data_IF_713091925481
#
_entry.id   IF_713091925481
#
_cell.length_a   1.000
_cell.length_b   1.000
_cell.length_c   1.000
_cell.angle_alpha   90.00
_cell.angle_beta   90.00
_cell.angle_gamma   90.00
#
_symmetry.space_group_name_H-M   'P 1'
#
loop_
_entity.id
_entity.type
_entity.pdbx_description
1 polymer ?
#
# COMPACT_ATOMS: atom_id res chain seq x y z
N UNK A 1 -27.11 15.06 -0.87
CA UNK A 1 -26.35 16.12 -1.39
C UNK A 1 -24.77 16.01 -0.92
N UNK A 2 -24.14 14.75 0.02
CA UNK A 2 -23.24 14.79 0.64
C UNK A 2 -22.48 13.90 0.11
N UNK A 3 -22.38 13.50 -0.83
CA UNK A 3 -21.28 12.33 -2.05
C UNK A 3 -20.41 13.09 -2.82
N UNK A 4 -21.10 14.40 -3.13
CA UNK A 4 -19.98 15.26 -4.02
C UNK A 4 -18.76 15.66 -3.60
N UNK A 5 -18.67 16.36 -2.44
CA UNK A 5 -17.70 16.99 -1.85
C UNK A 5 -16.42 16.24 -1.46
N UNK A 6 -16.30 14.76 -0.92
CA UNK A 6 -15.43 13.67 -1.24
C UNK A 6 -14.57 13.32 -1.82
N UNK A 7 -15.72 13.67 -3.46
CA UNK A 7 -14.50 12.88 -4.53
C UNK A 7 -13.80 13.92 -5.11
N UNK A 8 -14.07 15.21 -4.89
CA UNK A 8 -13.50 16.65 -4.86
C UNK A 8 -11.99 16.47 -4.42
N UNK A 9 -12.33 16.08 -3.10
CA UNK A 9 -10.13 16.39 -2.50
C UNK A 9 -9.56 15.25 -2.65
N UNK A 10 -10.16 13.61 -2.79
CA UNK A 10 -9.06 12.83 -3.05
C UNK A 10 -8.65 12.94 -4.65
N UNK A 11 -9.33 13.22 -5.59
CA UNK A 11 -8.44 13.45 -6.90
C UNK A 11 -8.15 14.51 -6.23
N UNK A 12 -7.87 15.64 -5.94
CA UNK A 12 -7.12 16.90 -6.03
C UNK A 12 -5.81 16.12 -5.36
N UNK A 13 -5.62 15.76 -4.07
CA UNK A 13 -4.98 14.89 -3.20
C UNK A 13 -3.99 13.83 -4.32
N UNK A 14 -4.38 13.08 -5.09
CA UNK A 14 -4.01 11.91 -5.69
C UNK A 14 -3.26 12.92 -6.92
N UNK A 15 -3.57 13.98 -7.20
CA UNK A 15 -2.81 14.69 -8.02
C UNK A 15 -1.74 15.58 -7.74
N UNK A 16 -1.68 15.92 -6.34
CA UNK A 16 -0.59 16.36 -6.01
C UNK A 16 0.05 15.18 -5.40
N UNK A 17 -0.09 14.47 -5.40
CA UNK A 17 1.09 12.87 -4.61
C UNK A 17 1.49 12.87 -5.79
N UNK A 18 1.39 12.52 -7.22
CA UNK A 18 1.64 12.49 -8.71
C UNK A 18 2.57 13.17 -9.22
N UNK A 19 1.92 14.73 -8.82
CA UNK A 19 3.25 15.97 -9.14
C UNK A 19 4.49 15.82 -8.24
N UNK A 20 4.32 16.16 -6.98
CA UNK A 20 5.34 15.62 -5.72
C UNK A 20 6.11 14.01 -6.34
N UNK A 21 5.93 13.52 -6.66
CA UNK A 21 6.58 12.30 -6.84
C UNK A 21 7.30 12.41 -8.01
N UNK A 22 7.22 13.45 -9.50
CA UNK A 22 7.14 13.93 -10.56
C UNK A 22 7.02 12.83 -11.68
N UNK A 23 5.83 12.46 -11.46
CA UNK A 23 4.57 11.57 -12.34
C UNK A 23 3.92 12.24 -13.07
N UNK A 24 3.46 11.97 -14.10
CA UNK A 24 2.46 12.27 -15.28
C UNK A 24 1.04 12.07 -14.53
N UNK A 25 -0.16 13.07 -14.23
CA UNK A 25 -1.35 12.91 -13.96
C UNK A 25 -1.94 12.37 -15.21
N UNK A 26 -1.83 10.93 -15.03
CA UNK A 26 -3.13 9.95 -15.34
C UNK A 26 -3.97 9.55 -15.55
N UNK A 27 -5.48 9.69 -16.28
CA UNK A 27 -6.63 9.14 -15.52
C UNK A 27 -6.28 7.45 -14.85
N UNK A 28 -5.72 6.93 -15.19
CA UNK A 28 -5.18 5.51 -14.91
C UNK A 28 -4.70 5.84 -13.02
N UNK A 29 -3.42 6.27 -13.20
CA UNK A 29 -2.80 6.66 -11.62
C UNK A 29 -3.82 6.89 -11.03
N UNK A 30 -4.38 8.09 -11.28
CA UNK A 30 -4.50 9.05 -10.29
C UNK A 30 -5.96 7.72 -9.65
N UNK A 31 -6.57 7.48 -10.96
CA UNK A 31 -7.82 6.41 -10.09
C UNK A 31 -7.24 4.82 -9.23
N UNK A 32 -5.60 4.42 -9.68
CA UNK A 32 -5.55 3.61 -8.72
C UNK A 32 -4.59 4.13 -7.30
N UNK A 33 -4.35 5.48 -7.87
CA UNK A 33 -3.83 6.04 -6.20
C UNK A 33 -5.42 5.80 -5.31
N UNK A 34 -6.90 6.93 -5.71
CA UNK A 34 -7.73 6.33 -5.16
C UNK A 34 -8.25 5.08 -4.51
N UNK A 35 -7.81 4.11 -5.20
CA UNK A 35 -8.53 2.90 -5.15
C UNK A 35 -8.19 2.90 -3.38
N UNK A 36 -6.33 2.38 -3.66
CA UNK A 36 -5.60 2.47 -2.48
C UNK A 36 -5.73 3.69 -1.02
N UNK A 37 -5.76 4.90 -1.41
CA UNK A 37 -6.29 6.28 -0.71
C UNK A 37 -7.31 5.50 0.14
N UNK A 38 -8.67 5.32 -0.50
CA UNK A 38 -9.67 4.32 0.38
C UNK A 38 -9.43 3.04 1.21
N UNK A 39 -9.05 2.63 0.80
CA UNK A 39 -8.17 0.70 1.34
C UNK A 39 -8.00 1.14 3.04
N UNK A 40 -8.19 0.93 4.08
CA UNK A 40 -7.79 0.65 5.24
C UNK A 40 -6.91 -0.90 5.46
N UNK A 41 -6.36 -1.20 4.24
CA UNK A 41 -5.76 -2.78 4.18
C UNK A 41 -5.18 -2.38 3.14
N UNK A 42 -3.50 -3.36 2.74
CA UNK A 42 -2.82 -3.43 1.96
C UNK A 42 -3.82 -3.90 0.70
N UNK A 43 -3.88 -4.42 -0.56
CA UNK A 43 -4.31 -4.50 -1.83
C UNK A 43 -3.79 -5.32 -2.70
N UNK A 44 -3.97 -6.35 -3.08
CA UNK A 44 -3.71 -6.78 -4.27
C UNK A 44 -3.99 -6.37 -5.43
N UNK A 45 -3.22 -6.82 -6.60
CA UNK A 45 -3.45 -6.02 -8.06
C UNK A 45 -4.87 -6.59 -8.74
N UNK A 46 -5.16 -7.88 -8.11
CA UNK A 46 -7.13 -8.42 -8.49
C UNK A 46 -7.58 -7.40 -7.27
N UNK A 47 -7.30 -7.53 -6.63
CA UNK A 47 -8.35 -6.27 -5.58
C UNK A 47 -8.33 -5.00 -6.44
N UNK A 48 -7.28 -4.19 -6.54
CA UNK A 48 -7.46 -3.18 -7.32
C UNK A 48 -7.90 -3.46 -8.45
N UNK A 49 -7.84 -3.87 -9.54
CA UNK A 49 -8.88 -4.33 -10.21
C UNK A 49 -9.96 -4.50 -10.00
N UNK A 50 -10.29 -5.17 -9.91
CA UNK A 50 -12.01 -5.33 -8.71
C UNK A 50 -12.82 -3.74 -8.50
N UNK A 51 -12.32 -3.02 -7.79
CA UNK A 51 -12.51 -1.79 -7.04
C UNK A 51 -12.39 -0.45 -8.37
N UNK A 52 -11.33 -0.66 -9.18
CA UNK A 52 -11.87 0.03 -10.32
C UNK A 52 -13.09 -0.08 -11.13
N UNK A 53 -13.40 -1.10 -11.35
CA UNK A 53 -15.16 -1.97 -11.69
C UNK A 53 -14.66 -1.73 -13.35
N UNK A 54 -15.67 -1.02 -14.08
CA UNK A 54 -15.52 -1.43 -15.40
C UNK A 54 -14.33 -0.53 -16.33
N UNK A 55 -13.73 0.09 -15.57
CA UNK A 55 -12.80 1.22 -16.26
C UNK A 55 -11.83 0.50 -16.58
N UNK A 56 -11.83 -0.71 -17.53
CA UNK A 56 -10.86 -1.57 -17.72
C UNK A 56 -9.52 -1.63 -17.97
N UNK A 57 -8.86 -1.17 -16.50
CA UNK A 57 -7.56 -0.96 -17.04
C UNK A 57 -7.03 -2.83 -17.24
N UNK A 58 -6.65 -2.71 -18.35
CA UNK A 58 -5.30 -4.31 -18.56
C UNK A 58 -4.51 -4.55 -17.36
N UNK A 59 -4.44 -5.76 -16.88
CA UNK A 59 -4.04 -6.34 -15.60
C UNK A 59 -2.48 -5.56 -15.69
N UNK A 60 -1.61 -5.92 -17.28
CA UNK A 60 -0.43 -5.38 -17.21
C UNK A 60 -0.45 -3.54 -16.99
N UNK A 61 -1.29 -2.97 -17.57
CA UNK A 61 -1.41 -1.46 -17.11
C UNK A 61 -1.22 -1.22 -15.61
N UNK A 62 -2.26 -2.12 -14.58
CA UNK A 62 -2.18 -1.97 -13.57
C UNK A 62 -1.00 -2.13 -12.41
N UNK A 63 -0.38 -3.66 -13.18
CA UNK A 63 0.96 -3.93 -12.64
C UNK A 63 2.27 -2.67 -12.82
N UNK A 64 1.89 -2.27 -14.18
CA UNK A 64 3.00 -1.24 -15.01
C UNK A 64 3.54 -0.18 -13.99
N UNK A 65 1.89 0.49 -13.48
CA UNK A 65 1.54 1.63 -12.93
C UNK A 65 2.04 1.43 -11.21
N UNK A 66 1.61 0.53 -10.82
CA UNK A 66 1.99 -0.16 -9.31
C UNK A 66 3.74 -0.49 -9.13
N UNK A 67 4.04 -0.83 -10.17
CA UNK A 67 5.69 -0.86 -9.69
C UNK A 67 6.31 0.27 -10.23
N UNK A 68 6.04 1.30 -11.12
CA UNK A 68 5.97 2.66 -11.08
C UNK A 68 6.12 3.35 -9.82
N UNK A 69 5.09 3.53 -9.17
CA UNK A 69 4.37 4.21 -7.64
C UNK A 69 5.66 3.77 -7.15
N UNK A 70 6.12 2.30 -6.68
CA UNK A 70 6.63 1.68 -5.74
C UNK A 70 8.38 2.24 -6.10
N UNK A 71 8.67 2.07 -6.76
CA UNK A 71 10.08 3.17 -7.59
C UNK A 71 10.09 4.13 -7.07
N UNK A 72 9.32 4.99 -7.00
CA UNK A 72 9.09 6.36 -6.61
C UNK A 72 8.56 6.67 -4.82
N UNK A 73 8.61 5.67 -4.18
CA UNK A 73 7.74 5.21 -2.70
C UNK A 73 6.61 5.81 -2.50
N UNK A 74 5.69 6.54 -3.43
CA UNK A 74 4.42 6.55 -3.26
C UNK A 74 3.54 5.06 -2.79
N UNK A 75 4.06 4.18 -3.35
CA UNK A 75 3.20 2.88 -2.77
C UNK A 75 4.52 1.70 -2.27
N UNK A 76 4.13 1.15 -1.53
CA UNK A 76 5.50 -0.38 -0.90
C UNK A 76 4.22 -1.31 -1.42
N UNK A 77 5.08 -2.19 -1.58
CA UNK A 77 4.95 -3.99 -1.73
C UNK A 77 4.68 -4.00 0.09
N UNK A 78 4.01 -5.32 0.22
CA UNK A 78 3.34 -5.69 1.40
C UNK A 78 3.47 -7.50 1.07
N UNK A 79 4.30 -8.15 1.75
CA UNK A 79 4.01 -9.42 1.09
C UNK A 79 3.30 -10.40 2.43
N UNK A 80 1.87 -10.42 1.81
CA UNK A 80 0.95 -11.17 3.04
C UNK A 80 1.31 -12.74 2.57
N UNK A 81 1.30 -13.60 1.70
CA UNK A 81 1.09 -14.62 1.85
C UNK A 81 2.17 -14.76 0.38
N UNK A 82 2.99 -15.99 0.36
CA UNK A 82 4.24 -16.42 -0.53
C UNK A 82 3.21 -16.41 -1.99
N UNK A 83 2.20 -16.52 -2.29
CA UNK A 83 1.93 -15.87 -3.60
C UNK A 83 1.44 -14.99 -3.78
N UNK A 84 0.53 -13.99 -2.99
CA UNK A 84 0.56 -13.12 -3.12
C UNK A 84 1.21 -11.64 -2.91
N UNK A 85 1.48 -10.70 -3.79
CA UNK A 85 2.03 -9.42 -3.39
C UNK A 85 0.87 -7.96 -3.41
N UNK A 86 0.72 -7.57 -1.90
CA UNK A 86 -0.32 -6.57 -2.13
C UNK A 86 0.47 -5.38 -1.84
N UNK A 87 -0.38 -3.91 -1.74
CA UNK A 87 0.09 -3.03 -2.34
C UNK A 87 -0.47 -1.74 -1.20
N UNK A 88 0.20 -1.05 -0.79
CA UNK A 88 -0.43 -0.02 0.27
C UNK A 88 0.25 1.52 0.07
N UNK A 89 -0.75 2.30 0.35
CA UNK A 89 -0.04 4.15 -0.28
C UNK A 89 1.43 3.93 1.09
N UNK A 90 2.26 4.38 0.46
CA UNK A 90 3.76 5.05 1.19
C UNK A 90 4.00 5.96 2.01
N UNK A 91 2.87 6.59 2.27
CA UNK A 91 2.96 7.95 2.95
C UNK A 91 2.71 7.47 4.47
N UNK A 92 2.30 6.37 4.99
CA UNK A 92 2.29 5.11 6.10
C UNK A 92 3.26 4.59 6.50
N UNK A 93 4.42 4.86 5.98
CA UNK A 93 5.64 4.73 6.39
C UNK A 93 6.95 5.69 6.27
N UNK A 94 7.83 5.71 7.23
CA UNK A 94 8.84 6.47 7.03
C UNK A 94 9.88 5.84 6.52
N UNK A 95 10.78 6.54 5.89
CA UNK A 95 11.71 6.56 4.62
C UNK A 95 12.52 4.85 4.73
N UNK A 96 13.04 4.31 5.95
CA UNK A 96 13.52 3.14 6.54
C UNK A 96 12.50 2.16 7.44
N UNK A 97 11.82 2.85 7.67
CA UNK A 97 10.24 1.94 8.69
C UNK A 97 8.62 1.99 7.74
N UNK A 98 8.81 0.49 7.86
CA UNK A 98 7.47 0.40 7.62
C UNK A 98 6.97 0.05 8.40
N UNK A 99 5.38 0.62 9.18
CA UNK A 99 4.37 -0.14 10.55
C UNK A 99 4.13 -1.37 10.11
N UNK A 100 4.27 -2.29 10.93
CA UNK A 100 3.99 -3.27 11.15
C UNK A 100 2.96 -4.07 10.33
N UNK A 101 2.44 -5.30 9.96
CA UNK A 101 1.79 -5.83 9.00
C UNK A 101 1.25 -7.27 10.04
N UNK A 102 0.07 -7.72 10.49
CA UNK A 102 -0.66 -8.52 11.07
C UNK A 102 -1.53 -9.15 9.94
N UNK A 103 -1.09 -10.38 10.03
CA UNK A 103 -2.25 -11.65 9.49
C UNK A 103 -2.35 -12.35 10.23
N UNK A 104 -3.67 -12.54 10.22
CA UNK A 104 -4.82 -13.94 10.62
C UNK A 104 -4.17 -15.09 9.95
N UNK A 105 -3.74 -15.82 11.12
CA UNK A 105 -3.27 -17.58 10.02
C UNK A 105 -5.13 -18.34 9.97
N UNK A 106 -6.03 -17.60 10.71
CA UNK A 106 -7.47 -18.88 10.71
C UNK A 106 -7.78 -18.32 9.25
N UNK A 107 -8.51 -16.50 9.35
CA UNK A 107 -9.45 -15.81 8.42
C UNK A 107 -8.40 -15.16 7.12
N UNK A 108 -7.36 -15.32 7.34
CA UNK A 108 -6.34 -14.37 6.06
C UNK A 108 -6.87 -12.91 6.11
N UNK A 109 -7.05 -12.48 7.16
CA UNK A 109 -7.19 -10.62 7.42
C UNK A 109 -6.21 -10.29 7.81
N UNK A 110 -5.72 -9.50 7.04
CA UNK A 110 -4.34 -8.62 7.12
C UNK A 110 -4.23 -6.97 7.94
N UNK A 111 -3.89 -6.45 8.73
CA UNK A 111 -4.33 -5.15 9.22
C UNK A 111 -2.98 -4.68 9.76
N UNK A 112 -3.07 -3.13 9.04
CA UNK A 112 -1.81 -2.67 9.26
C UNK A 112 -1.46 -1.84 10.66
N UNK A 113 -0.72 -2.35 11.33
CA UNK A 113 -0.64 -1.78 12.70
C UNK A 113 0.03 -0.02 12.70
N UNK A 114 -0.57 0.81 12.21
CA UNK A 114 -0.17 2.02 12.29
C UNK A 114 -0.50 2.65 14.16
N UNK A 115 1.10 2.89 13.66
CA UNK A 115 1.48 3.23 15.56
C UNK A 115 2.10 2.48 16.52
N UNK A 116 2.26 1.58 15.92
CA UNK A 116 2.96 0.43 16.54
C UNK A 116 4.26 0.86 16.28
N UNK A 117 5.06 1.13 16.87
CA UNK A 117 6.61 1.36 16.98
C UNK A 117 7.48 0.16 16.89
N UNK A 118 8.30 -0.50 16.21
CA UNK A 118 9.30 -1.67 16.49
C UNK A 118 10.44 -1.03 16.21
N UNK A 119 11.74 -1.21 17.05
CA UNK A 119 12.75 -0.59 17.07
C UNK A 119 13.50 -1.15 15.94
N UNK A 120 14.56 -0.34 15.29
CA UNK A 120 15.48 -1.09 13.94
C UNK A 120 16.06 -1.99 14.57
N UNK A 121 16.16 -3.07 14.10
CA UNK A 121 17.44 -3.65 13.89
C UNK A 121 18.83 -3.63 14.20
N UNK A 122 19.75 -3.64 15.67
CA UNK A 122 21.02 -3.36 16.10
C UNK A 122 21.59 -5.09 15.67
N UNK A 123 22.98 -4.84 15.99
CA UNK A 123 24.00 -5.88 16.16
C UNK A 123 24.29 -6.58 14.77
N UNK A 124 23.91 -6.49 13.70
CA UNK A 124 24.54 -6.55 12.28
C UNK A 124 25.55 -6.65 12.58
N UNK A 125 26.13 -7.84 11.51
CA UNK A 125 27.67 -7.32 11.24
C UNK A 125 28.39 -6.70 10.78
N UNK A 126 29.52 -6.12 10.61
CA UNK A 126 30.37 -4.81 10.23
C UNK A 126 30.02 -5.42 8.84
N UNK A 127 29.81 -3.81 7.95
CA UNK A 127 29.44 -4.07 6.39
C UNK A 127 28.29 -4.17 6.00
N UNK A 128 27.05 -4.27 6.70
CA UNK A 128 25.81 -4.41 6.38
C UNK A 128 24.88 -3.06 6.46
N UNK A 129 24.37 -2.70 5.37
CA UNK A 129 23.28 -1.44 5.97
C UNK A 129 22.17 -1.77 5.37
N UNK A 130 21.38 -1.41 6.14
CA UNK A 130 19.73 -1.71 6.25
C UNK A 130 19.01 -0.51 5.25
N UNK A 131 18.81 -1.08 4.52
CA UNK A 131 18.02 -0.08 3.38
C UNK A 131 16.22 -0.02 4.16
N UNK A 132 15.67 -1.14 4.17
CA UNK A 132 14.39 -0.86 4.73
C UNK A 132 13.84 -2.62 5.55
N UNK A 133 13.33 -1.98 6.65
CA UNK A 133 12.82 -3.01 7.70
C UNK A 133 11.47 -3.13 7.76
N UNK A 134 10.86 -4.20 7.14
CA UNK A 134 9.91 -4.40 7.39
C UNK A 134 9.09 -5.90 8.36
N UNK A 135 8.38 -5.90 8.88
CA UNK A 135 7.64 -6.78 10.16
C UNK A 135 6.82 -6.90 9.65
N UNK A 136 6.50 -8.15 10.02
CA UNK A 136 4.88 -9.32 9.89
C UNK A 136 5.30 -10.23 10.84
N UNK A 137 3.62 -9.88 11.33
CA UNK A 137 3.41 -10.54 12.77
C UNK A 137 1.62 -11.50 12.11
N UNK A 138 2.30 -12.79 12.73
CA UNK A 138 0.91 -13.86 12.43
C UNK A 138 0.55 -14.43 13.94
N UNK A 139 -0.66 -14.56 13.78
CA UNK A 139 -1.82 -15.16 14.88
C UNK A 139 -3.18 -15.10 14.52
N UNK A 140 -3.90 -15.09 15.58
CA UNK A 140 -5.33 -14.72 15.46
C UNK A 140 -5.70 -13.45 15.39
N UNK A 141 -6.83 -13.27 14.64
CA UNK A 141 -7.49 -11.85 15.33
C UNK A 141 -8.51 -11.90 16.10
N UNK A 142 -8.67 -10.76 16.54
CA UNK A 142 -9.85 -10.83 17.80
C UNK A 142 -11.45 -11.65 17.26
N UNK A 143 -11.79 -11.68 16.06
CA UNK A 143 -12.87 -12.77 15.95
C UNK A 143 -12.53 -14.33 15.64
N UNK A 144 -10.97 -14.38 15.54
CA UNK A 144 -10.83 -15.95 15.90
C UNK A 144 -10.11 -16.54 16.79
N UNK A 145 -9.64 -15.20 17.78
CA UNK A 145 -8.90 -16.08 19.08
C UNK A 145 -10.16 -16.50 20.13
#
# INVERSE_FOLDING_TARGET
MKVKYMKSGLDSRSKQMLKAAKLYCTKCRVSILKVLAKANKPLSQVQIAKRLGRNHLNKVTIYRTLESFCRVGLVHKVFIDKRAVHFELGNRCSEIRCHPHFTCINCGVTNCLVGVSIPIVKGLKKGFVIHRQQVRLEGLCPQCA
#
